data_IF_736752157574
#
_entry.id   IF_736752157574
#
_cell.length_a   1.000
_cell.length_b   1.000
_cell.length_c   1.000
_cell.angle_alpha   90.00
_cell.angle_beta   90.00
_cell.angle_gamma   90.00
#
_symmetry.space_group_name_H-M   'P 1'
#
loop_
_entity.id
_entity.type
_entity.pdbx_description
1 polymer ?
#
# COMPACT_ATOMS: atom_id res chain seq x y z
N UNK A 1 0.20 -7.81 13.40
CA UNK A 1 0.91 -7.13 12.49
C UNK A 1 2.00 -8.35 11.99
N UNK A 2 1.80 -8.84 11.24
CA UNK A 2 2.76 -9.88 10.36
C UNK A 2 3.89 -8.94 9.36
N UNK A 3 4.62 -9.01 9.90
CA UNK A 3 6.43 -8.37 8.82
C UNK A 3 6.34 -9.37 7.69
N UNK A 4 6.67 -8.93 6.87
CA UNK A 4 7.39 -9.80 5.91
C UNK A 4 8.37 -8.85 5.56
N UNK A 5 9.08 -10.03 4.95
CA UNK A 5 10.31 -9.71 4.10
C UNK A 5 9.84 -10.12 2.18
N UNK A 6 10.35 -8.98 1.02
CA UNK A 6 9.16 -9.60 -0.07
C UNK A 6 9.66 -11.05 -0.45
N UNK A 7 11.30 -11.73 -0.45
CA UNK A 7 11.18 -12.50 -0.50
C UNK A 7 10.64 -13.73 0.38
N UNK A 8 10.27 -13.10 1.29
CA UNK A 8 9.48 -14.40 2.37
C UNK A 8 8.03 -13.95 2.21
N UNK A 9 7.21 -13.00 1.66
CA UNK A 9 5.94 -12.85 1.12
C UNK A 9 5.61 -14.09 0.44
N UNK A 10 5.92 -14.67 -0.53
CA UNK A 10 4.92 -15.76 -1.04
C UNK A 10 5.55 -17.12 0.18
N UNK A 11 6.12 -17.41 0.90
CA UNK A 11 6.49 -18.65 1.89
C UNK A 11 5.67 -18.48 2.87
N UNK A 12 5.04 -17.15 3.29
CA UNK A 12 4.41 -17.20 4.69
C UNK A 12 2.35 -17.43 4.04
N UNK A 13 2.54 -16.85 3.05
CA UNK A 13 0.99 -16.91 2.69
C UNK A 13 0.76 -18.12 1.60
N UNK A 14 2.28 -18.91 1.50
CA UNK A 14 1.99 -20.22 1.03
C UNK A 14 3.01 -21.22 1.82
N UNK A 15 2.30 -21.95 3.01
CA UNK A 15 2.01 -23.13 3.42
C UNK A 15 1.34 -24.05 2.61
N UNK A 16 2.30 -24.23 1.59
CA UNK A 16 1.97 -25.04 0.50
C UNK A 16 2.41 -26.43 0.57
N UNK A 17 1.58 -27.28 1.37
CA UNK A 17 1.17 -29.00 0.82
C UNK A 17 0.48 -29.01 -0.32
N UNK A 18 0.82 -29.81 -1.24
CA UNK A 18 -0.11 -29.99 -2.55
C UNK A 18 -0.99 -30.72 -2.45
N UNK A 19 -2.38 -30.29 -1.62
CA UNK A 19 -3.63 -30.81 -1.78
C UNK A 19 -4.72 -29.37 -1.74
N UNK A 20 -5.34 -29.77 -3.00
CA UNK A 20 -6.66 -28.25 -2.79
C UNK A 20 -6.68 -26.94 -1.86
N UNK A 21 -5.77 -26.28 -1.22
CA UNK A 21 -5.51 -25.28 -0.76
C UNK A 21 -6.27 -24.29 -0.59
N UNK A 22 -6.70 -24.47 -0.01
CA UNK A 22 -8.40 -23.24 0.63
C UNK A 22 -7.26 -22.16 1.36
N UNK A 23 -7.49 -21.01 0.75
CA UNK A 23 -6.38 -19.64 1.14
C UNK A 23 -6.77 -19.32 2.64
N UNK A 24 -5.54 -19.25 2.95
CA UNK A 24 -5.66 -18.85 4.92
C UNK A 24 -6.07 -17.53 4.98
N UNK A 25 -6.17 -16.88 3.91
CA UNK A 25 -6.40 -14.98 4.16
C UNK A 25 -7.53 -15.14 3.26
N UNK A 26 -8.74 -14.47 3.32
CA UNK A 26 -9.34 -13.91 1.93
C UNK A 26 -9.39 -12.89 1.21
N UNK A 27 -8.75 -12.00 2.63
CA UNK A 27 -8.98 -10.25 2.34
C UNK A 27 -7.35 -10.42 2.95
N UNK A 28 -6.75 -9.47 2.82
CA UNK A 28 -5.56 -8.47 3.33
C UNK A 28 -5.38 -7.17 2.76
N UNK A 29 -5.14 -6.60 3.58
CA UNK A 29 -4.31 -4.86 3.22
C UNK A 29 -2.84 -5.79 3.02
N UNK A 30 -1.57 -4.99 2.18
CA UNK A 30 -0.61 -5.17 2.41
C UNK A 30 -0.57 -3.36 2.19
N UNK A 31 0.51 -3.12 3.87
CA UNK A 31 1.02 -2.16 3.55
C UNK A 31 2.46 -1.97 2.98
N UNK A 32 2.91 -1.21 2.42
CA UNK A 32 4.17 -0.69 1.97
C UNK A 32 4.77 0.58 1.75
N UNK A 33 5.95 0.66 2.19
CA UNK A 33 7.06 1.71 2.25
C UNK A 33 6.69 2.43 0.72
N UNK A 34 6.96 3.55 0.92
CA UNK A 34 6.99 4.39 -0.42
C UNK A 34 8.50 4.09 -0.73
N UNK A 35 9.80 4.25 0.22
CA UNK A 35 10.92 3.84 -0.10
C UNK A 35 10.87 2.41 -1.16
N UNK A 36 10.01 1.87 -1.32
CA UNK A 36 10.66 0.39 -1.68
C UNK A 36 9.90 1.14 -3.10
N UNK A 37 9.35 2.11 -3.39
CA UNK A 37 9.17 2.63 -4.85
C UNK A 37 10.31 3.60 -5.58
N UNK A 38 10.98 3.66 -5.05
CA UNK A 38 12.61 4.61 -4.84
C UNK A 38 13.46 3.89 -5.60
N UNK A 39 14.19 4.55 -5.92
CA UNK A 39 16.13 4.67 -6.56
C UNK A 39 16.65 5.38 -5.57
N UNK A 40 17.46 5.11 -4.69
CA UNK A 40 18.44 6.09 -3.71
C UNK A 40 19.56 6.17 -4.83
N UNK A 41 20.00 5.03 -5.81
CA UNK A 41 21.20 5.24 -6.25
C UNK A 41 20.95 6.31 -7.76
N UNK A 42 20.13 6.26 -8.38
CA UNK A 42 19.63 6.89 -9.40
C UNK A 42 19.14 8.23 -8.90
N UNK A 43 18.58 8.19 -7.56
CA UNK A 43 17.82 9.40 -7.20
C UNK A 43 16.11 9.39 -7.72
N UNK A 44 16.03 8.42 -8.22
CA UNK A 44 14.16 8.78 -8.74
C UNK A 44 13.59 8.34 -7.20
N UNK A 45 12.18 9.42 -6.85
CA UNK A 45 11.15 9.13 -6.43
C UNK A 45 10.51 8.13 -6.77
N UNK A 46 10.29 7.65 -7.64
CA UNK A 46 9.58 6.27 -8.51
C UNK A 46 10.31 6.13 -9.85
N UNK A 47 10.79 4.29 -8.97
CA UNK A 47 11.89 3.85 -10.20
C UNK A 47 10.67 2.85 -11.19
N UNK A 48 10.77 2.99 -12.10
CA UNK A 48 9.93 2.11 -13.58
C UNK A 48 10.01 0.72 -12.98
N UNK A 49 11.60 0.00 -12.94
CA UNK A 49 11.44 -1.22 -12.67
C UNK A 49 11.25 -1.86 -10.99
N UNK A 50 11.31 -1.18 -10.20
CA UNK A 50 10.87 -1.16 -8.78
C UNK A 50 9.13 -1.34 -8.51
N UNK A 51 8.96 -0.46 -9.31
CA UNK A 51 7.18 -0.46 -9.29
C UNK A 51 6.98 -1.40 -10.19
N UNK A 52 7.50 -2.13 -11.39
CA UNK A 52 6.89 -3.49 -12.17
C UNK A 52 7.25 -4.12 -11.09
N UNK A 53 8.31 -4.63 -10.72
CA UNK A 53 8.38 -5.35 -9.96
C UNK A 53 7.41 -6.14 -8.80
N UNK A 54 7.21 -4.56 -8.17
CA UNK A 54 6.06 -4.98 -7.16
C UNK A 54 4.50 -5.12 -7.46
N UNK A 55 4.94 -4.54 -8.84
CA UNK A 55 2.91 -5.02 -9.72
C UNK A 55 2.87 -6.28 -9.37
N UNK A 56 4.09 -7.40 -10.17
CA UNK A 56 4.04 -8.85 -10.79
C UNK A 56 3.95 -9.22 -9.30
N UNK A 57 4.66 -9.07 -8.17
CA UNK A 57 4.28 -9.76 -6.89
C UNK A 57 2.63 -9.66 -6.17
N UNK A 58 2.49 -7.93 -6.54
CA UNK A 58 0.92 -8.06 -5.77
C UNK A 58 -0.49 -8.92 -6.87
N UNK A 59 0.37 -9.00 -8.27
CA UNK A 59 -0.42 -9.97 -9.56
C UNK A 59 -0.60 -11.36 -9.12
N UNK A 60 0.70 -12.17 -8.64
CA UNK A 60 0.46 -13.24 -8.15
C UNK A 60 -0.11 -13.63 -7.01
N UNK A 61 -0.25 -12.52 -6.01
CA UNK A 61 -1.38 -12.67 -5.08
C UNK A 61 -2.97 -12.51 -5.33
N UNK A 62 -2.80 -11.58 -5.94
CA UNK A 62 -4.70 -11.40 -6.69
C UNK A 62 -4.29 -12.59 -7.44
N UNK A 63 -4.13 -13.22 -7.90
CA UNK A 63 -4.05 -14.27 -9.13
C UNK A 63 -4.65 -15.77 -8.65
N UNK A 64 -3.95 -15.74 -6.88
CA UNK A 64 -4.84 -16.83 -6.04
C UNK A 64 -6.09 -16.85 -5.70
N UNK A 65 -6.40 -15.83 -6.02
CA UNK A 65 -8.26 -15.26 -5.45
C UNK A 65 -7.80 -14.82 -4.44
N UNK A 66 -6.77 -13.99 -3.70
CA UNK A 66 -7.21 -13.02 -2.72
C UNK A 66 -7.75 -11.54 -3.10
N UNK A 67 -8.40 -11.14 -2.06
CA UNK A 67 -9.18 -10.14 -2.12
C UNK A 67 -8.09 -8.72 -1.34
N UNK A 68 -7.08 -7.80 -2.48
CA UNK A 68 -6.00 -7.03 -2.38
C UNK A 68 -5.95 -5.80 -1.95
N UNK A 69 -6.45 -5.17 -0.77
CA UNK A 69 -6.36 -3.45 -0.20
C UNK A 69 -4.96 -3.44 0.04
N UNK A 70 -4.64 -2.31 -0.83
CA UNK A 70 -3.08 -1.65 -0.64
C UNK A 70 -2.93 -0.24 0.46
N UNK A 71 -2.09 0.22 1.13
CA UNK A 71 -1.74 1.36 1.64
C UNK A 71 -0.27 1.16 1.07
N UNK A 72 0.29 2.74 0.32
CA UNK A 72 1.38 3.06 -0.34
C UNK A 72 2.03 4.00 1.17
N UNK A 73 3.24 4.16 1.74
CA UNK A 73 3.53 5.71 2.06
C UNK A 73 3.89 6.63 1.05
N UNK A 74 4.53 7.88 1.00
CA UNK A 74 4.77 8.84 0.77
C UNK A 74 6.08 9.12 0.73
N UNK A 75 6.99 8.47 1.82
CA UNK A 75 8.51 8.65 1.93
C UNK A 75 9.42 8.76 1.51
N UNK A 76 9.35 8.24 0.15
CA UNK A 76 10.18 8.01 -1.06
C UNK A 76 10.12 9.61 -2.15
N UNK A 77 8.92 10.52 -2.06
CA UNK A 77 8.42 11.74 -2.20
C UNK A 77 8.70 12.99 -1.53
N UNK A 78 7.97 12.76 -0.27
CA UNK A 78 8.04 13.77 0.83
C UNK A 78 8.42 13.33 2.30
N UNK A 79 8.70 13.42 2.78
CA UNK A 79 9.18 13.05 4.38
C UNK A 79 8.95 14.37 5.39
N UNK A 80 7.66 14.40 5.94
CA UNK A 80 7.19 15.68 6.57
C UNK A 80 8.13 15.96 7.39
N UNK A 81 8.81 15.05 8.73
CA UNK A 81 9.34 14.94 9.96
C UNK A 81 10.84 15.70 9.13
N UNK A 82 11.30 15.37 7.68
CA UNK A 82 12.36 16.00 7.32
C UNK A 82 12.15 17.67 6.58
N UNK A 83 11.04 17.69 6.43
CA UNK A 83 10.50 18.92 6.08
C UNK A 83 10.59 19.87 7.26
N UNK A 84 10.34 19.53 8.70
CA UNK A 84 9.72 21.00 9.62
C UNK A 84 11.29 21.28 9.58
N UNK A 85 11.98 20.37 9.61
CA UNK A 85 13.83 20.80 9.50
C UNK A 85 14.07 22.35 8.51
N UNK A 86 12.95 22.26 7.51
CA UNK A 86 13.41 23.37 6.47
C UNK A 86 11.52 24.34 6.49
N UNK A 87 11.90 24.65 7.50
CA UNK A 87 10.40 25.63 7.26
C UNK A 87 9.55 25.09 7.17
N UNK A 88 9.02 23.73 6.83
CA UNK A 88 7.86 23.47 6.67
C UNK A 88 7.02 23.25 7.91
N UNK A 89 5.96 23.64 8.77
CA UNK A 89 5.21 23.24 9.78
C UNK A 89 4.72 22.10 9.59
N UNK A 90 4.25 21.77 10.38
CA UNK A 90 4.06 19.61 10.46
C UNK A 90 2.61 19.78 9.85
N UNK A 91 1.81 20.25 10.03
CA UNK A 91 0.42 20.36 9.71
C UNK A 91 0.60 20.22 8.06
N UNK A 92 1.24 20.96 7.31
CA UNK A 92 1.27 21.20 6.03
C UNK A 92 2.42 20.28 5.51
N UNK A 93 3.52 19.56 6.45
CA UNK A 93 4.55 18.58 5.89
C UNK A 93 3.52 17.35 5.69
N UNK A 94 2.13 16.92 6.82
CA UNK A 94 1.62 15.72 6.82
C UNK A 94 0.74 16.28 5.25
N UNK A 95 0.32 17.04 5.30
CA UNK A 95 -0.64 17.41 3.70
C UNK A 95 -0.19 17.41 2.65
N UNK A 96 1.65 17.36 2.52
CA UNK A 96 2.35 16.61 1.46
C UNK A 96 2.35 15.80 1.76
N UNK A 97 3.04 15.03 2.54
CA UNK A 97 3.04 13.67 2.69
C UNK A 97 1.67 12.81 2.34
N UNK A 98 0.45 12.96 2.67
CA UNK A 98 -0.88 12.45 2.22
C UNK A 98 -0.84 12.73 0.98
N UNK A 99 -0.35 13.98 0.55
CA UNK A 99 -0.28 13.68 -1.56
C UNK A 99 0.52 13.12 -2.15
N UNK A 100 1.86 12.72 -1.52
CA UNK A 100 3.15 11.81 -1.82
C UNK A 100 2.56 10.07 -2.36
N UNK A 101 1.59 10.04 -0.88
CA UNK A 101 0.91 8.63 -0.94
C UNK A 101 -0.17 8.63 -2.17
N UNK A 102 -0.82 9.86 -2.76
CA UNK A 102 -1.75 9.47 -4.04
C UNK A 102 -1.12 9.41 -5.04
N UNK A 103 0.21 10.19 -5.08
CA UNK A 103 0.80 10.22 -6.20
C UNK A 103 1.35 8.24 -6.74
N UNK A 104 1.99 7.66 -5.44
CA UNK A 104 3.02 6.22 -5.21
C UNK A 104 1.13 5.28 -5.62
N UNK A 105 -0.19 5.57 -4.86
CA UNK A 105 -1.29 4.63 -5.53
C UNK A 105 -1.58 5.22 -6.68
N UNK A 106 -1.59 6.67 -7.52
CA UNK A 106 -1.73 6.30 -9.14
C UNK A 106 -0.49 5.53 -9.60
N UNK A 107 0.50 6.05 -9.52
CA UNK A 107 1.69 5.40 -9.98
C UNK A 107 1.31 3.58 -9.81
N UNK A 108 1.34 2.94 -8.99
CA UNK A 108 0.91 1.76 -8.49
C UNK A 108 -0.38 1.33 -9.36
N UNK A 109 -1.13 1.96 -9.62
CA UNK A 109 -2.74 1.63 -10.29
C UNK A 109 -2.27 1.33 -11.70
N UNK A 110 -1.64 2.22 -11.94
CA UNK A 110 -0.83 2.48 -13.51
C UNK A 110 -0.13 0.85 -14.11
N UNK A 111 1.18 0.76 -12.76
CA UNK A 111 1.94 -0.31 -13.34
C UNK A 111 0.81 -1.84 -13.34
N UNK A 112 -0.54 -1.81 -12.02
CA UNK A 112 -0.81 -3.03 -12.24
C UNK A 112 -1.97 -3.07 -13.20
N UNK A 113 -2.73 -1.51 -13.69
CA UNK A 113 -3.70 -2.15 -14.93
C UNK A 113 -2.66 -2.14 -16.03
N UNK A 114 -1.02 -1.65 -16.42
CA UNK A 114 -0.47 -2.39 -17.19
C UNK A 114 -0.07 -3.53 -17.34
N UNK A 115 -0.49 -4.40 -16.59
CA UNK A 115 -0.39 -6.01 -16.63
C UNK A 115 -1.40 -6.93 -16.31
N UNK A 116 -2.64 -6.21 -16.91
CA UNK A 116 -3.85 -6.77 -16.31
C UNK A 116 -4.50 -6.93 -15.16
N UNK A 117 -4.17 -6.17 -14.16
CA UNK A 117 -5.06 -6.26 -12.83
C UNK A 117 -5.81 -5.61 -12.61
N UNK A 118 -6.99 -5.18 -12.96
CA UNK A 118 -7.88 -4.39 -12.65
C UNK A 118 -7.47 -3.87 -11.43
N UNK A 119 -7.64 -1.94 -11.17
CA UNK A 119 -7.05 -1.80 -9.85
C UNK A 119 -8.08 -0.21 -9.71
N UNK A 120 -8.34 0.26 -8.51
CA UNK A 120 -8.92 1.64 -8.21
C UNK A 120 -8.33 2.01 -7.16
N UNK A 121 -8.43 3.33 -7.38
CA UNK A 121 -7.72 4.26 -6.19
C UNK A 121 -8.42 4.94 -5.41
N UNK A 122 -8.59 4.80 -4.43
CA UNK A 122 -9.99 5.55 -3.64
C UNK A 122 -9.00 6.24 -2.31
N UNK A 123 -9.25 7.80 -2.24
CA UNK A 123 -8.36 8.71 -1.00
C UNK A 123 -9.51 9.20 -0.04
N UNK A 124 -8.80 9.35 1.24
CA UNK A 124 -9.48 9.92 2.37
C UNK A 124 -9.48 11.34 2.37
N UNK A 125 -8.68 12.37 0.94
CA UNK A 125 -8.92 13.40 0.60
C UNK A 125 -9.82 13.70 -0.57
N UNK A 126 -10.53 14.06 -0.64
CA UNK A 126 -11.36 14.63 -1.95
C UNK A 126 -10.83 15.02 -3.05
N UNK A 127 -10.85 14.17 -4.30
CA UNK A 127 -10.49 14.86 -5.63
C UNK A 127 -10.37 13.86 -6.93
N UNK A 128 -12.37 14.03 -6.67
CA UNK A 128 -13.11 13.06 -7.77
C UNK A 128 -12.50 13.12 -9.21
N UNK A 129 -11.55 13.94 -9.84
CA UNK A 129 -11.68 14.27 -11.23
C UNK A 129 -9.94 12.94 -11.24
N UNK A 130 -9.72 12.43 -9.76
CA UNK A 130 -7.91 11.81 -9.81
C UNK A 130 -8.44 10.54 -9.29
N UNK A 131 -9.22 10.36 -8.43
CA UNK A 131 -9.61 9.35 -7.74
C UNK A 131 -10.86 9.02 -6.71
N UNK A 132 -11.27 7.99 -6.99
CA UNK A 132 -12.92 7.79 -5.40
C UNK A 132 -12.31 8.13 -4.15
N UNK A 133 -13.66 9.70 -3.62
CA UNK A 133 -13.79 9.11 -2.42
C UNK A 133 -13.81 7.48 -1.60
N UNK A 134 -13.24 7.56 -0.67
CA UNK A 134 -13.57 6.37 0.14
C UNK A 134 -14.70 6.31 0.75
N UNK A 135 -15.31 5.45 0.33
CA UNK A 135 -16.39 4.98 0.87
C UNK A 135 -16.48 3.07 1.39
N UNK A 136 -16.43 2.84 2.42
CA UNK A 136 -16.20 1.43 2.84
C UNK A 136 -17.22 1.00 1.84
N UNK A 137 -18.51 0.88 1.34
CA UNK A 137 -19.20 -0.09 0.88
C UNK A 137 -18.60 -0.21 -0.81
N UNK A 138 -18.17 0.92 -1.11
CA UNK A 138 -17.67 0.66 -2.40
C UNK A 138 -16.28 0.52 -2.96
N UNK A 139 -15.62 0.32 -1.41
CA UNK A 139 -14.22 -0.50 -2.01
C UNK A 139 -14.43 -2.22 -1.55
N UNK A 140 -15.60 -2.53 -1.06
CA UNK A 140 -16.20 -4.32 -0.85
C UNK A 140 -16.75 -4.22 -2.32
N UNK A 141 -17.52 -3.55 -2.46
CA UNK A 141 -17.85 -3.81 -4.35
C UNK A 141 -16.80 -3.88 -5.04
N UNK A 142 -15.70 -3.22 -4.86
CA UNK A 142 -14.50 -3.41 -5.51
C UNK A 142 -13.91 -4.59 -5.34
N UNK A 143 -13.36 -5.40 -4.35
CA UNK A 143 -13.01 -6.47 -4.04
C UNK A 143 -14.23 -7.68 -4.49
N UNK A 144 -15.38 -7.63 -4.41
CA UNK A 144 -16.30 -8.21 -5.10
C UNK A 144 -16.18 -8.77 -6.60
N UNK A 145 -15.91 -7.45 -6.77
CA UNK A 145 -15.55 -7.31 -8.54
C UNK A 145 -14.53 -7.88 -9.19
N UNK A 146 -13.66 -8.58 -8.23
CA UNK A 146 -12.14 -8.61 -8.48
C UNK A 146 -11.13 -7.93 -8.32
N UNK A 147 -10.93 -6.59 -7.93
CA UNK A 147 -10.24 -5.52 -8.29
C UNK A 147 -9.67 -5.08 -7.17
N UNK A 148 -8.13 -4.92 -6.92
CA UNK A 148 -7.22 -4.12 -6.07
C UNK A 148 -7.59 -3.21 -5.84
N UNK A 149 -8.10 -2.47 -4.38
CA UNK A 149 -8.09 -1.37 -4.27
C UNK A 149 -6.74 -0.87 -3.47
N UNK A 150 -5.91 0.40 -4.23
CA UNK A 150 -5.33 1.16 -2.90
C UNK A 150 -6.02 2.52 -2.53
N UNK A 151 -5.42 2.79 -1.64
CA UNK A 151 -6.03 3.48 -0.31
C UNK A 151 -4.80 4.71 -0.25
N UNK A 152 -4.75 5.65 -1.03
CA UNK A 152 -4.23 6.88 -0.55
C UNK A 152 -4.74 8.21 0.10
N UNK A 153 -3.91 8.89 0.72
CA UNK A 153 -4.45 10.59 1.51
C UNK A 153 -3.93 9.40 2.74
N UNK A 154 -3.32 8.83 3.37
CA UNK A 154 -3.42 8.76 4.75
C UNK A 154 -4.71 8.46 5.15
N UNK A 155 -5.28 8.67 6.60
CA UNK A 155 -6.12 9.16 7.49
C UNK A 155 -7.23 10.05 6.87
N UNK A 156 -6.80 11.11 6.09
CA UNK A 156 -7.07 12.18 5.85
C UNK A 156 -6.66 13.99 6.46
N UNK A 157 -6.33 13.44 7.76
CA UNK A 157 -5.98 14.05 9.23
C UNK A 157 -4.18 14.01 9.04
N UNK A 158 -4.03 15.35 9.61
CA UNK A 158 -2.27 15.33 10.06
C UNK A 158 -2.24 14.54 11.14
N UNK A 159 -1.00 14.43 11.50
CA UNK A 159 0.04 13.74 13.06
C UNK A 159 -0.60 12.27 12.73
N UNK A 160 -1.02 11.51 12.11
CA UNK A 160 -1.05 10.14 11.47
C UNK A 160 0.00 9.60 10.88
N UNK A 161 0.60 8.27 11.20
CA UNK A 161 1.34 7.58 10.00
C UNK A 161 0.38 6.91 9.22
N UNK A 162 1.24 6.54 8.06
CA UNK A 162 0.86 5.64 7.42
C UNK A 162 0.33 4.15 7.92
N UNK A 163 0.98 3.76 9.13
CA UNK A 163 0.80 2.52 9.48
C UNK A 163 -0.33 2.86 10.56
N UNK A 164 -0.73 3.77 10.86
CA UNK A 164 -2.32 4.00 11.22
C UNK A 164 -3.12 3.95 10.64
N UNK A 165 -2.99 4.88 9.46
CA UNK A 165 -4.34 4.43 7.94
C UNK A 165 -4.23 3.08 7.64
N UNK A 166 -3.07 2.34 7.63
CA UNK A 166 -3.05 1.02 7.26
C UNK A 166 -4.27 0.18 8.14
N UNK A 167 -3.97 0.16 9.62
CA UNK A 167 -4.27 -0.03 10.19
C UNK A 167 -6.20 0.29 10.42
N UNK A 168 -6.17 1.46 10.28
CA UNK A 168 -7.82 1.80 10.52
C UNK A 168 -8.42 1.13 8.93
N UNK A 169 -7.90 1.39 7.78
CA UNK A 169 -8.55 0.45 6.36
C UNK A 169 -8.14 -0.69 6.60
N UNK A 170 -7.46 -1.64 7.17
CA UNK A 170 -7.78 -2.90 7.15
C UNK A 170 -9.31 -3.25 8.16
N UNK A 171 -9.00 -2.56 9.45
CA UNK A 171 -10.83 -2.79 10.29
C UNK A 171 -11.72 -2.28 9.09
N UNK A 172 -11.86 -1.19 8.44
CA UNK A 172 -12.77 -0.51 8.09
C UNK A 172 -13.09 -1.90 6.37
N UNK A 173 -12.38 -2.24 5.49
CA UNK A 173 -12.47 -2.97 4.70
C UNK A 173 -13.03 -4.73 5.32
N UNK A 174 -13.08 -4.83 6.45
CA UNK A 174 -12.80 -6.21 7.46
C UNK A 174 -11.93 -7.17 6.50
N UNK A 175 -10.30 -6.54 6.80
CA UNK A 175 -9.48 -7.82 6.31
C UNK A 175 -9.16 -8.45 7.43
N UNK A 176 -8.25 -9.67 6.95
CA UNK A 176 -8.21 -11.25 7.81
C UNK A 176 -6.81 -10.79 8.29
N UNK A 177 -6.24 -10.03 7.50
CA UNK A 177 -4.73 -10.05 7.89
C UNK A 177 -4.52 -8.46 7.40
N UNK A 178 -3.61 -7.58 7.96
CA UNK A 178 -2.69 -6.70 7.83
C UNK A 178 -1.14 -7.31 8.21
N UNK A 179 -0.64 -7.04 6.32
CA UNK A 179 0.64 -7.25 5.90
C UNK A 179 1.29 -6.08 5.86
N UNK A 180 2.82 -5.64 6.49
CA UNK A 180 3.47 -4.90 6.48
C UNK A 180 4.41 -5.18 5.89
N UNK A 181 4.90 -4.73 4.31
CA UNK A 181 6.50 -5.37 3.74
C UNK A 181 7.19 -4.36 4.04
N UNK A 182 8.46 -4.71 4.96
CA UNK A 182 9.55 -3.97 5.01
C UNK A 182 10.99 -4.05 4.42
N UNK A 183 11.80 -3.14 4.49
CA UNK A 183 13.74 -3.70 4.15
C UNK A 183 14.22 -4.45 5.03
N UNK A 184 13.86 -4.49 6.08
CA UNK A 184 14.41 -5.09 6.89
C UNK A 184 14.10 -6.50 6.95
N UNK A 185 14.50 -7.37 7.73
CA UNK A 185 14.40 -9.08 8.26
C UNK A 185 14.19 -9.57 9.25
N UNK A 186 13.47 -8.17 10.41
CA UNK A 186 12.41 -8.71 11.37
C UNK A 186 11.64 -7.00 12.19
N UNK A 187 10.95 -7.56 12.87
CA UNK A 187 11.16 -6.29 14.16
C UNK A 187 11.69 -6.86 15.67
N UNK A 188 12.61 -5.92 15.92
CA UNK A 188 13.26 -6.46 16.82
C UNK A 188 12.62 -5.53 18.40
N UNK A 189 12.87 -6.01 19.45
CA UNK A 189 12.01 -5.41 20.67
C UNK A 189 13.08 -4.33 21.21
N UNK A 190 13.97 -4.24 20.55
CA UNK A 190 15.13 -2.96 21.30
C UNK A 190 15.45 -2.65 19.83
N UNK A 191 16.32 -1.05 19.65
CA UNK A 191 17.23 -1.09 18.46
C UNK A 191 18.37 -1.05 19.17
#
# INVERSE_FOLDING_TARGET
LAHLHFGLLNDRIFSVKKSSSKLKYRRILLKLSGEVLGNKETGECIDPQHLAFMAEHIKKIHAMGCEVGIVLGGGNIFRGLTGAGKGVNRVTGDSMGMLATIINALAMMNALESIGVPTRVMTAIEMPKLAEPFIQRRALRHFEKGRVVIFGGGTGNPYFSTDSAAALKASEIGADALLKATKGDGIYTAD
#
